data_IF_627160235160
#
_entry.id   IF_627160235160
#
_cell.length_a   1.000
_cell.length_b   1.000
_cell.length_c   1.000
_cell.angle_alpha   90.00
_cell.angle_beta   90.00
_cell.angle_gamma   90.00
#
_symmetry.space_group_name_H-M   'P 1'
#
loop_
_entity.id
_entity.type
_entity.pdbx_description
1 polymer ?
#
# COMPACT_ATOMS: atom_id res chain seq x y z
N UNK A 1 -2.46 18.78 11.62
CA UNK A 1 -2.83 17.80 10.45
C UNK A 1 -3.84 18.66 9.28
N UNK A 2 -3.36 18.39 8.10
CA UNK A 2 -4.42 19.17 7.45
C UNK A 2 -5.58 18.53 6.70
N UNK A 3 -6.33 19.11 6.24
CA UNK A 3 -7.71 18.72 6.26
C UNK A 3 -7.60 17.14 5.38
N UNK A 4 -6.65 17.43 4.06
CA UNK A 4 -6.41 16.07 3.66
C UNK A 4 -5.81 15.01 4.07
N UNK A 5 -5.11 15.01 4.97
CA UNK A 5 -4.65 14.08 5.67
C UNK A 5 -5.41 13.16 6.31
N UNK A 6 -5.91 14.15 7.37
CA UNK A 6 -7.43 14.12 8.22
C UNK A 6 -7.96 12.92 7.15
N UNK A 7 -8.89 12.88 5.59
CA UNK A 7 -9.67 12.69 5.28
C UNK A 7 -9.31 11.86 4.25
N UNK A 8 -8.06 11.35 4.47
CA UNK A 8 -7.25 10.51 3.53
C UNK A 8 -7.41 9.04 4.90
N UNK A 9 -6.68 9.33 5.90
CA UNK A 9 -7.10 8.61 7.10
C UNK A 9 -8.43 8.09 7.14
N UNK A 10 -9.27 8.81 7.35
CA UNK A 10 -10.74 8.51 7.42
C UNK A 10 -11.70 8.05 6.26
N UNK A 11 -10.61 7.59 4.81
CA UNK A 11 -11.22 7.06 3.72
C UNK A 11 -12.42 7.80 3.07
N UNK A 12 -12.10 9.28 3.79
CA UNK A 12 -12.93 9.78 2.98
C UNK A 12 -12.52 10.59 1.42
N UNK A 13 -11.50 10.30 1.45
CA UNK A 13 -10.76 10.69 -0.09
C UNK A 13 -10.26 8.86 0.03
N UNK A 14 -10.14 8.95 -1.68
CA UNK A 14 -9.57 7.21 -1.92
C UNK A 14 -8.46 7.93 -2.58
N UNK A 15 -7.42 6.91 -2.49
CA UNK A 15 -5.87 7.23 -2.91
C UNK A 15 -5.85 6.34 -4.96
N UNK A 16 -5.55 7.81 -5.39
CA UNK A 16 -5.28 7.32 -7.10
C UNK A 16 -4.63 6.28 -7.38
N UNK A 17 -5.41 5.08 -8.45
CA UNK A 17 -4.43 4.32 -8.45
C UNK A 17 -3.46 4.23 -9.64
N UNK A 18 -2.57 5.31 -9.46
CA UNK A 18 -1.69 5.97 -10.36
C UNK A 18 -0.16 5.33 -9.76
N UNK A 19 0.70 5.22 -11.15
CA UNK A 19 1.38 4.11 -10.83
C UNK A 19 1.72 2.57 -10.73
N UNK A 20 2.45 1.94 -11.18
CA UNK A 20 2.64 0.52 -11.70
C UNK A 20 3.49 -0.10 -10.64
N UNK A 21 3.23 -1.28 -10.53
CA UNK A 21 4.02 -2.52 -10.75
C UNK A 21 4.66 -3.10 -11.42
N UNK A 22 5.73 -3.21 -12.34
CA UNK A 22 6.10 -3.75 -13.76
C UNK A 22 7.46 -5.08 -13.38
N UNK A 23 7.13 -5.94 -14.88
CA UNK A 23 8.17 -6.72 -14.63
C UNK A 23 9.81 -5.52 -15.22
N UNK A 24 11.30 -6.03 -14.82
CA UNK A 24 12.04 -5.15 -15.60
C UNK A 24 12.39 -5.54 -16.40
N UNK A 25 13.19 -4.83 -17.32
CA UNK A 25 13.96 -5.21 -18.76
C UNK A 25 14.76 -6.49 -18.37
N UNK A 26 15.19 -6.40 -17.09
CA UNK A 26 16.86 -6.84 -16.24
C UNK A 26 16.26 -8.05 -15.70
N UNK A 27 17.60 -9.24 -15.32
CA UNK A 27 17.26 -10.23 -14.02
C UNK A 27 16.98 -9.32 -12.90
N UNK A 28 17.59 -8.28 -12.34
CA UNK A 28 17.58 -7.77 -11.16
C UNK A 28 17.27 -6.16 -11.06
N UNK A 29 16.85 -5.56 -10.09
CA UNK A 29 15.71 -6.55 -9.68
C UNK A 29 14.45 -7.24 -11.11
N UNK A 30 13.85 -8.31 -10.48
CA UNK A 30 12.46 -8.73 -10.85
C UNK A 30 11.82 -7.97 -10.97
N UNK A 31 11.18 -7.00 -10.52
CA UNK A 31 10.20 -6.21 -10.55
C UNK A 31 10.66 -4.60 -10.57
N UNK A 32 9.80 -3.46 -11.05
CA UNK A 32 10.15 -2.21 -10.63
C UNK A 32 9.07 -1.27 -10.50
N UNK A 33 8.82 -0.32 -9.72
CA UNK A 33 7.59 0.94 -9.35
C UNK A 33 8.08 1.74 -9.94
N UNK A 34 6.77 2.30 -11.20
CA UNK A 34 6.93 3.49 -11.84
C UNK A 34 5.57 4.40 -11.07
N UNK A 35 6.37 5.73 -11.12
CA UNK A 35 5.49 6.53 -11.19
C UNK A 35 4.30 7.13 -11.88
N UNK A 36 3.32 7.76 -12.05
CA UNK A 36 2.69 8.01 -12.63
C UNK A 36 2.51 8.68 -14.04
N UNK A 37 3.72 8.84 -14.40
CA UNK A 37 4.27 9.40 -16.12
C UNK A 37 4.83 8.38 -15.93
N UNK A 38 5.12 7.21 -15.50
CA UNK A 38 5.27 5.72 -16.54
C UNK A 38 6.80 5.24 -15.25
N UNK A 39 7.51 6.83 -15.14
CA UNK A 39 8.79 6.83 -14.64
C UNK A 39 9.13 6.18 -13.97
N UNK A 40 9.98 4.95 -13.59
CA UNK A 40 10.98 4.14 -12.41
C UNK A 40 11.10 5.08 -11.22
N UNK A 41 10.64 4.20 -9.99
CA UNK A 41 11.01 5.48 -8.76
C UNK A 41 12.29 4.82 -8.57
N UNK A 42 13.34 5.54 -8.43
CA UNK A 42 14.60 5.18 -8.43
C UNK A 42 15.33 4.58 -7.02
N UNK A 43 14.66 5.04 -6.22
CA UNK A 43 14.81 4.60 -5.00
C UNK A 43 14.27 3.21 -4.39
N UNK A 44 13.27 3.11 -4.77
CA UNK A 44 12.61 1.93 -4.51
C UNK A 44 12.71 0.71 -5.98
N UNK A 45 13.34 0.88 -6.95
CA UNK A 45 14.15 0.35 -7.77
C UNK A 45 15.49 0.04 -7.38
N UNK A 46 16.28 0.49 -6.61
CA UNK A 46 17.68 0.23 -5.57
C UNK A 46 17.09 -0.86 -4.80
N UNK A 47 15.78 -0.10 -3.78
CA UNK A 47 15.81 -0.89 -2.78
C UNK A 47 15.37 -2.37 -3.42
N UNK A 48 14.52 -2.65 -3.79
CA UNK A 48 14.11 -3.93 -4.88
C UNK A 48 14.98 -4.68 -5.08
N UNK A 49 16.45 -4.13 -6.03
CA UNK A 49 17.44 -4.64 -6.50
C UNK A 49 18.20 -5.48 -5.20
N UNK A 50 18.44 -4.39 -3.58
CA UNK A 50 19.20 -4.90 -2.74
C UNK A 50 18.71 -6.11 -1.97
N UNK A 51 17.04 -6.19 -2.14
CA UNK A 51 16.45 -7.34 -1.47
C UNK A 51 16.35 -8.34 -2.13
N UNK A 52 16.31 -8.51 -3.69
CA UNK A 52 16.79 -9.68 -4.58
C UNK A 52 18.04 -10.07 -4.73
N UNK A 53 19.14 -8.94 -4.13
CA UNK A 53 20.32 -9.79 -3.97
C UNK A 53 20.08 -10.69 -2.37
N UNK A 54 19.68 -10.41 -1.50
CA UNK A 54 19.79 -10.90 -0.24
C UNK A 54 18.95 -12.72 -0.77
N UNK A 55 18.47 -13.08 -0.91
CA UNK A 55 18.31 -14.13 -1.58
C UNK A 55 16.59 -14.80 -1.49
N UNK A 56 16.18 -13.19 -1.29
CA UNK A 56 14.50 -13.01 -0.94
C UNK A 56 13.98 -13.55 -2.55
N UNK A 57 12.99 -14.24 -1.88
CA UNK A 57 12.16 -14.94 -3.43
C UNK A 57 11.67 -13.74 -4.20
N UNK A 58 11.14 -13.23 -5.66
CA UNK A 58 10.88 -12.60 -6.59
C UNK A 58 9.46 -12.93 -6.06
N UNK A 59 8.61 -13.64 -5.59
CA UNK A 59 7.31 -13.00 -5.15
C UNK A 59 7.41 -12.03 -3.93
N UNK A 60 8.46 -12.14 -2.70
CA UNK A 60 8.69 -11.49 -2.22
C UNK A 60 8.67 -9.96 -2.29
N UNK A 61 9.96 -10.08 -3.49
CA UNK A 61 10.80 -8.57 -4.28
C UNK A 61 9.17 -7.95 -4.64
N UNK A 62 8.24 -8.79 -4.82
CA UNK A 62 6.75 -8.08 -6.19
C UNK A 62 5.72 -7.78 -5.42
N UNK A 63 5.75 -8.59 -3.71
CA UNK A 63 4.89 -7.81 -2.76
C UNK A 63 5.70 -6.93 -2.05
N UNK A 64 6.79 -6.62 -2.01
CA UNK A 64 7.32 -5.22 -1.58
C UNK A 64 7.04 -3.95 -2.24
N UNK A 65 7.27 -4.26 -3.68
CA UNK A 65 6.81 -3.33 -4.53
C UNK A 65 5.48 -2.79 -4.61
N UNK A 66 4.39 -3.87 -4.67
CA UNK A 66 3.03 -3.48 -4.26
C UNK A 66 2.81 -2.76 -2.88
N UNK A 67 3.20 -3.01 -2.00
CA UNK A 67 3.34 -2.17 -0.50
C UNK A 67 3.89 -0.70 -0.58
N UNK A 68 5.48 -0.84 -1.21
CA UNK A 68 5.85 0.32 -1.64
C UNK A 68 5.17 1.50 -2.83
N UNK A 69 4.20 0.86 -3.60
CA UNK A 69 3.28 1.97 -4.75
C UNK A 69 2.48 2.41 -3.65
N UNK A 70 1.93 1.21 -2.87
CA UNK A 70 0.85 2.35 -1.75
C UNK A 70 1.47 3.28 -0.91
N UNK A 71 2.42 3.12 -0.43
CA UNK A 71 3.32 4.22 0.46
C UNK A 71 3.71 5.30 0.09
N UNK A 72 4.20 4.91 -1.50
CA UNK A 72 4.60 6.21 -2.79
C UNK A 72 3.18 6.77 -3.16
N UNK A 73 1.89 6.41 -3.35
CA UNK A 73 0.46 7.17 -3.56
C UNK A 73 0.35 7.95 -2.71
N UNK A 74 0.31 7.83 -1.22
CA UNK A 74 0.18 8.76 0.07
C UNK A 74 1.24 9.62 -0.15
N UNK A 75 2.19 9.63 -0.40
CA UNK A 75 3.22 10.55 -0.68
C UNK A 75 2.91 11.42 -1.82
N UNK A 76 2.73 11.43 -2.75
CA UNK A 76 2.05 11.91 -3.90
C UNK A 76 1.26 12.71 -3.73
N UNK A 77 0.18 12.41 -3.52
CA UNK A 77 -0.97 12.68 -3.04
C UNK A 77 -0.97 13.98 -2.18
N UNK A 78 0.23 14.17 -0.99
CA UNK A 78 0.39 14.67 0.11
C UNK A 78 1.46 15.67 -0.55
N UNK A 79 2.05 15.51 -1.50
CA UNK A 79 3.40 15.98 -2.06
C UNK A 79 4.39 16.08 -1.39
N UNK A 80 4.49 15.47 -0.38
CA UNK A 80 5.77 15.01 0.04
C UNK A 80 6.92 14.12 -0.27
N UNK A 81 8.01 14.71 -0.69
CA UNK A 81 9.06 14.00 -0.96
C UNK A 81 9.46 12.46 0.28
N UNK A 82 9.73 11.64 -0.07
CA UNK A 82 10.20 10.52 0.20
C UNK A 82 11.48 10.65 1.74
N UNK A 83 12.49 11.28 1.01
CA UNK A 83 13.04 11.72 1.76
C UNK A 83 13.04 12.30 3.38
N UNK A 84 11.65 13.07 3.27
CA UNK A 84 10.96 14.02 3.95
C UNK A 84 10.10 13.79 4.59
N UNK A 85 9.62 12.06 4.33
CA UNK A 85 8.38 11.61 5.33
C UNK A 85 8.97 11.32 6.26
N UNK A 86 7.82 11.65 7.01
CA UNK A 86 7.97 11.17 8.36
C UNK A 86 7.16 10.13 9.22
N UNK A 87 6.79 9.74 10.43
CA UNK A 87 5.88 9.03 11.21
C UNK A 87 4.65 9.58 11.15
N UNK A 88 4.26 10.82 10.27
CA UNK A 88 2.93 11.37 9.95
C UNK A 88 2.35 10.82 8.98
N UNK A 89 3.15 10.55 7.85
CA UNK A 89 3.14 10.50 6.42
C UNK A 89 2.53 8.73 6.65
N UNK A 90 3.47 7.45 7.56
CA UNK A 90 3.19 6.33 7.97
C UNK A 90 1.63 6.38 8.52
N UNK A 91 1.35 7.18 9.51
CA UNK A 91 0.25 7.26 9.81
C UNK A 91 -1.37 7.58 9.54
N UNK A 92 -0.75 8.94 8.31
CA UNK A 92 -1.96 8.35 6.90
C UNK A 92 -2.18 7.53 6.22
N UNK A 93 -0.84 6.71 5.62
CA UNK A 93 -0.78 5.34 5.07
C UNK A 93 -1.74 4.31 5.88
N UNK A 94 -1.25 4.14 7.03
CA UNK A 94 -2.22 3.16 8.34
C UNK A 94 -3.66 3.61 8.53
N UNK A 95 -3.47 4.51 8.42
CA UNK A 95 -5.27 5.27 8.83
C UNK A 95 -5.97 4.87 7.43
N UNK A 96 -5.99 5.31 6.31
CA UNK A 96 -6.07 5.39 5.33
C UNK A 96 -6.21 3.52 5.00
N UNK A 97 -5.24 2.51 5.15
CA UNK A 97 -5.72 1.01 5.35
C UNK A 97 -6.44 0.67 5.85
N UNK A 98 -6.79 1.13 6.83
CA UNK A 98 -7.93 0.99 7.82
C UNK A 98 -9.50 1.24 7.64
N UNK A 99 -9.34 2.28 6.70
CA UNK A 99 -10.70 2.79 6.10
C UNK A 99 -11.35 2.87 4.94
N UNK A 100 -9.92 2.47 4.17
CA UNK A 100 -10.28 2.49 2.98
C UNK A 100 -11.25 0.75 2.10
N UNK A 101 -11.87 1.35 1.80
CA UNK A 101 -12.64 0.37 1.05
C UNK A 101 -11.95 -1.17 0.08
N UNK A 102 -11.50 -2.10 1.08
CA UNK A 102 -10.33 -3.10 0.17
C UNK A 102 -10.94 -3.04 -1.36
N UNK A 103 -10.71 -2.99 -2.25
CA UNK A 103 -10.75 -3.60 -3.70
C UNK A 103 -10.99 -4.69 -3.74
N UNK A 104 -9.81 -6.23 -3.18
CA UNK A 104 -10.14 -7.26 -3.33
C UNK A 104 -11.17 -7.54 -3.28
N UNK A 105 -11.97 -7.38 -2.18
CA UNK A 105 -12.95 -7.86 -1.13
C UNK A 105 -14.33 -7.12 -2.16
N UNK A 106 -14.66 -6.06 -3.11
CA UNK A 106 -15.11 -5.40 -3.82
C UNK A 106 -15.56 -6.58 -5.07
N UNK A 107 -14.42 -7.40 -5.37
CA UNK A 107 -14.12 -8.63 -6.54
C UNK A 107 -15.28 -9.07 -6.11
N UNK A 108 -14.99 -9.90 -4.88
CA UNK A 108 -16.09 -10.98 -4.38
C UNK A 108 -17.09 -11.22 -3.66
N UNK A 109 -17.49 -9.91 -3.49
CA UNK A 109 -18.62 -9.66 -3.04
C UNK A 109 -20.33 -9.05 -3.79
N UNK A 110 -20.77 -9.99 -4.68
CA UNK A 110 -22.04 -9.65 -5.15
C UNK A 110 -23.08 -9.47 -4.12
N UNK A 111 -23.10 -7.75 -3.97
CA UNK A 111 -24.28 -7.65 -2.85
C UNK A 111 -24.48 -8.18 -1.40
N UNK A 112 -23.54 -7.86 -0.40
CA UNK A 112 -23.26 -8.37 0.65
C UNK A 112 -23.24 -7.49 2.02
N UNK A 113 -23.67 -7.55 3.38
CA UNK A 113 -24.74 -6.47 4.10
C UNK A 113 -23.29 -6.09 4.30
N UNK A 114 -23.97 -4.37 4.93
CA UNK A 114 -22.86 -3.28 5.30
C UNK A 114 -22.25 -3.60 6.49
N UNK A 115 -20.82 -2.74 6.43
CA UNK A 115 -19.41 -2.98 6.94
C UNK A 115 -20.43 -2.47 8.62
N UNK A 116 -20.20 -3.46 9.63
CA UNK A 116 -20.76 -3.46 11.19
C UNK A 116 -21.22 -4.41 11.48
N UNK A 117 -22.50 -5.04 10.80
CA UNK A 117 -22.91 -5.96 10.94
C UNK A 117 -22.55 -7.21 10.95
N UNK A 118 -23.13 -8.10 12.24
CA UNK A 118 -22.50 -9.24 12.64
C UNK A 118 -23.31 -10.43 11.24
N UNK A 119 -22.36 -11.13 11.08
CA UNK A 119 -23.21 -11.87 10.02
C UNK A 119 -23.64 -13.01 10.59
N UNK A 120 -25.43 -12.63 10.36
CA UNK A 120 -26.20 -13.81 11.16
C UNK A 120 -26.17 -14.86 10.67
N UNK A 121 -25.72 -15.94 9.73
CA UNK A 121 -25.61 -16.61 9.10
C UNK A 121 -24.41 -17.51 10.39
N UNK A 122 -23.33 -16.62 10.39
CA UNK A 122 -21.68 -17.52 11.56
C UNK A 122 -21.61 -17.00 13.14
N UNK A 123 -22.54 -15.67 13.09
CA UNK A 123 -22.33 -15.00 14.45
C UNK A 123 -20.87 -14.58 14.49
N UNK A 124 -20.35 -14.00 13.33
CA UNK A 124 -19.02 -13.80 13.60
C UNK A 124 -18.94 -11.81 13.43
N UNK A 125 -18.22 -11.10 14.19
CA UNK A 125 -18.14 -9.83 13.79
C UNK A 125 -17.98 -9.62 12.23
N UNK A 126 -18.81 -8.56 11.43
CA UNK A 126 -18.48 -7.88 10.11
C UNK A 126 -16.85 -7.56 10.54
N UNK A 127 -16.08 -8.46 9.22
CA UNK A 127 -15.03 -7.74 9.04
C UNK A 127 -14.46 -5.93 8.89
N UNK A 128 -13.95 -5.47 9.75
CA UNK A 128 -13.89 -3.70 9.44
C UNK A 128 -13.70 -3.94 7.55
N UNK A 129 -13.82 -2.54 7.48
CA UNK A 129 -14.33 -2.18 5.88
C UNK A 129 -12.32 -2.43 5.72
N UNK A 130 -11.21 -1.98 5.95
CA UNK A 130 -9.70 -2.09 5.34
C UNK A 130 -9.52 -3.22 5.11
N UNK A 131 -8.10 -3.03 4.74
CA UNK A 131 -6.86 -3.67 5.09
C UNK A 131 -6.95 -4.85 6.31
N UNK A 132 -6.37 -6.43 5.78
CA UNK A 132 -6.33 -7.22 7.33
C UNK A 132 -5.08 -6.30 8.35
N UNK A 133 -4.59 -6.22 9.41
CA UNK A 133 -3.79 -6.56 9.99
C UNK A 133 -2.95 -6.75 9.59
N UNK A 134 -2.15 -8.09 9.17
CA UNK A 134 -1.22 -8.40 8.56
C UNK A 134 -1.12 -7.85 7.02
N UNK A 135 -1.79 -7.36 6.04
CA UNK A 135 -1.66 -6.83 5.49
C UNK A 135 -0.55 -5.30 5.79
N UNK A 136 -1.60 -4.69 6.39
CA UNK A 136 -0.66 -3.50 7.08
C UNK A 136 0.11 -4.04 7.86
N UNK A 137 0.80 -4.87 8.65
CA UNK A 137 2.12 -4.98 9.41
C UNK A 137 3.45 -5.28 8.29
N UNK A 138 2.87 -5.97 7.00
CA UNK A 138 3.23 -6.56 5.83
C UNK A 138 4.08 -4.96 5.06
N UNK A 139 3.06 -3.59 4.79
CA UNK A 139 3.62 -2.85 4.60
C UNK A 139 4.25 -2.27 5.00
N UNK A 140 4.22 -2.28 6.10
CA UNK A 140 5.06 -1.27 7.53
C UNK A 140 6.43 -1.76 7.03
N UNK A 141 7.07 -3.40 7.18
CA UNK A 141 7.98 -3.80 7.10
C UNK A 141 8.48 -3.30 5.69
N UNK A 142 7.48 -2.84 4.31
CA UNK A 142 8.41 -2.76 3.93
C UNK A 142 8.38 -1.34 3.44
N UNK A 143 7.94 -0.29 4.42
CA UNK A 143 8.07 1.36 3.86
C UNK A 143 9.32 1.44 5.12
N UNK A 144 9.29 0.45 6.51
CA UNK A 144 10.62 0.85 7.40
C UNK A 144 11.73 0.47 7.04
N UNK A 145 11.69 -0.86 6.15
CA UNK A 145 12.92 -1.36 5.35
C UNK A 145 13.66 -0.86 4.53
N UNK A 146 12.48 0.11 3.53
CA UNK A 146 12.56 0.84 2.84
C UNK A 146 13.56 2.23 3.24
N UNK A 147 13.24 2.78 4.51
CA UNK A 147 13.37 3.99 4.81
C UNK A 147 14.78 4.06 5.90
N UNK A 148 15.10 2.78 6.27
CA UNK A 148 16.32 2.57 7.01
C UNK A 148 17.87 2.61 6.11
#
# INVERSE_FOLDING_TARGET
>A
MSDLRRRLMEGRVDLERVGAVTTAAGKLPPFVVTNPAGVEVEPVTRYLRDLALSDMSPLTSRSYGYDLLRWFRVLWELEVDWERATGSEVDVLVGWMKTARNPQRRRTRPAGTAPGTVNLRTGKPALAEGYAPRTINHCLTAVYGFSA
#
